data_IF_868441243999
#
_entry.id   IF_868441243999
#
_cell.length_a   1.000
_cell.length_b   1.000
_cell.length_c   1.000
_cell.angle_alpha   90.00
_cell.angle_beta   90.00
_cell.angle_gamma   90.00
#
_symmetry.space_group_name_H-M   'P 1'
#
loop_
_entity.id
_entity.type
_entity.pdbx_description
1 polymer ?
#
# COMPACT_ATOMS: atom_id res chain seq x y z
N UNK A 1 -3.14 3.10 20.85
CA UNK A 1 -1.69 2.56 19.95
C UNK A 1 -0.35 2.26 20.29
N UNK A 2 0.13 3.55 20.89
CA UNK A 2 1.70 4.00 21.01
C UNK A 2 2.03 3.26 21.68
N UNK A 3 1.42 2.78 22.98
CA UNK A 3 1.94 2.20 24.30
C UNK A 3 2.01 0.56 23.79
N UNK A 4 1.29 0.36 22.79
CA UNK A 4 1.04 -1.26 22.40
C UNK A 4 2.03 -1.45 21.80
N UNK A 5 2.50 -0.55 20.34
CA UNK A 5 3.62 -0.14 19.34
C UNK A 5 5.17 -0.55 20.49
N UNK A 6 4.83 0.19 21.34
CA UNK A 6 6.17 0.23 22.19
C UNK A 6 6.51 -1.18 23.04
N UNK A 7 5.43 -2.22 23.02
CA UNK A 7 5.71 -3.68 23.42
C UNK A 7 6.45 -4.22 22.28
N UNK A 8 6.51 -4.39 20.98
CA UNK A 8 6.72 -5.07 19.71
C UNK A 8 7.79 -4.22 19.65
N UNK A 9 8.03 -3.05 19.42
CA UNK A 9 8.81 -2.19 18.63
C UNK A 9 10.03 -2.27 19.80
N UNK A 10 11.12 -2.22 19.33
CA UNK A 10 12.57 -1.58 20.04
C UNK A 10 12.44 -0.49 20.69
N UNK A 11 11.99 0.25 19.25
CA UNK A 11 12.16 2.00 19.40
C UNK A 11 10.99 2.56 18.60
N UNK A 12 10.19 3.00 19.39
CA UNK A 12 9.20 4.32 18.67
C UNK A 12 9.23 5.38 18.81
N UNK A 13 9.90 6.15 17.35
CA UNK A 13 10.02 7.60 17.24
C UNK A 13 8.95 8.15 16.59
N UNK A 14 8.75 9.22 16.98
CA UNK A 14 7.51 10.08 16.99
C UNK A 14 7.92 11.40 15.78
N UNK A 15 7.16 11.41 15.10
CA UNK A 15 8.08 12.25 13.77
C UNK A 15 7.10 13.15 13.76
N UNK A 16 7.16 14.45 12.65
CA UNK A 16 6.64 15.33 12.16
C UNK A 16 5.52 14.95 11.11
N UNK A 17 4.77 15.31 10.72
CA UNK A 17 3.93 14.73 9.49
C UNK A 17 4.39 16.11 7.87
N UNK A 18 5.06 15.46 7.48
CA UNK A 18 5.66 15.62 5.82
C UNK A 18 4.19 15.93 5.07
N UNK A 19 3.49 16.37 4.63
CA UNK A 19 2.36 16.71 3.78
C UNK A 19 3.36 17.36 2.29
N UNK A 20 2.83 16.61 0.89
CA UNK A 20 3.31 16.77 -0.16
C UNK A 20 2.51 18.10 -0.78
N UNK A 21 2.01 18.05 -0.17
CA UNK A 21 0.51 19.52 -0.46
C UNK A 21 -0.05 19.47 -1.97
N UNK A 22 0.55 18.60 -2.76
CA UNK A 22 0.16 18.13 -4.45
C UNK A 22 -1.27 17.45 -4.38
N UNK A 23 -1.93 18.49 -4.39
CA UNK A 23 -3.26 18.01 -4.54
C UNK A 23 -3.87 17.53 -6.11
N UNK A 24 -3.40 18.16 -7.11
CA UNK A 24 -3.49 17.60 -8.33
C UNK A 24 -2.67 16.56 -9.13
N UNK A 25 -1.41 16.17 -8.02
CA UNK A 25 -0.82 14.98 -8.65
C UNK A 25 -1.42 13.52 -7.81
N UNK A 26 -1.95 13.94 -6.79
CA UNK A 26 -2.35 12.92 -5.73
C UNK A 26 -3.77 12.36 -6.41
N UNK A 27 -4.33 13.86 -7.13
CA UNK A 27 -5.83 13.41 -7.67
C UNK A 27 -5.68 12.45 -8.80
N UNK A 28 -4.59 13.00 -9.59
CA UNK A 28 -4.40 11.73 -10.82
C UNK A 28 -4.24 10.61 -10.30
N UNK A 29 -3.57 10.15 -8.72
CA UNK A 29 -3.15 8.90 -8.70
C UNK A 29 -4.45 8.29 -7.83
N UNK A 30 -5.65 8.96 -7.75
CA UNK A 30 -6.91 9.07 -7.18
C UNK A 30 -6.45 8.20 -5.82
N UNK A 31 -5.57 8.96 -4.47
CA UNK A 31 -5.12 8.57 -3.46
C UNK A 31 -4.70 9.60 -2.94
N UNK A 32 -5.84 10.77 -2.82
CA UNK A 32 -5.28 11.91 -1.79
C UNK A 32 -4.46 11.55 -0.21
N UNK A 33 -4.63 10.58 0.23
CA UNK A 33 -3.91 10.56 1.42
C UNK A 33 -2.33 9.83 1.59
N UNK A 34 -1.87 9.93 0.06
CA UNK A 34 -0.40 9.92 0.12
C UNK A 34 0.32 11.08 0.37
N UNK A 35 -0.25 12.20 0.30
CA UNK A 35 0.67 13.59 0.67
C UNK A 35 0.84 13.40 1.55
N UNK A 36 0.94 12.07 2.41
CA UNK A 36 1.99 12.42 3.88
C UNK A 36 3.12 11.28 4.11
N UNK A 37 2.58 10.61 2.93
CA UNK A 37 3.90 9.69 2.46
C UNK A 37 5.31 10.10 2.60
N UNK A 38 5.69 11.76 2.30
CA UNK A 38 6.65 12.72 2.91
C UNK A 38 7.19 12.03 4.19
N UNK A 39 6.16 11.53 4.97
CA UNK A 39 6.52 11.60 6.90
C UNK A 39 7.89 10.63 6.42
N UNK A 40 7.44 9.30 5.56
CA UNK A 40 8.76 8.16 5.33
C UNK A 40 10.30 8.75 5.24
N UNK A 41 10.44 10.18 4.81
CA UNK A 41 11.58 10.17 4.37
C UNK A 41 12.46 10.64 6.00
N UNK A 42 11.95 10.50 6.92
CA UNK A 42 12.39 10.89 8.15
C UNK A 42 13.06 9.71 8.46
N UNK A 43 12.76 8.30 7.99
CA UNK A 43 13.61 6.90 8.21
C UNK A 43 14.92 6.93 7.63
N UNK A 44 15.56 8.16 6.82
CA UNK A 44 17.29 8.67 6.62
C UNK A 44 17.35 9.20 8.02
N UNK A 45 16.75 10.13 8.93
CA UNK A 45 17.57 10.98 9.82
C UNK A 45 17.72 9.48 10.78
N UNK A 46 17.64 8.74 10.91
CA UNK A 46 17.37 7.18 12.07
C UNK A 46 19.12 6.81 12.33
N UNK A 47 20.00 7.87 11.83
CA UNK A 47 21.87 7.91 12.09
C UNK A 47 21.87 6.70 13.88
N UNK A 48 21.36 6.47 14.42
CA UNK A 48 21.65 5.78 15.44
C UNK A 48 22.02 3.91 14.52
N UNK A 49 21.33 3.94 13.43
CA UNK A 49 21.75 2.37 12.59
C UNK A 49 22.23 2.69 11.61
N UNK A 50 23.39 2.05 11.32
CA UNK A 50 24.30 2.55 10.02
C UNK A 50 23.42 1.65 8.48
N UNK A 51 22.21 1.12 8.52
CA UNK A 51 21.52 0.49 7.82
C UNK A 51 20.24 -0.20 8.20
N UNK A 52 19.69 0.01 7.54
CA UNK A 52 17.81 -0.26 7.59
C UNK A 52 17.42 -0.60 6.36
N UNK A 53 16.29 -1.60 6.83
CA UNK A 53 15.40 -2.22 5.58
C UNK A 53 14.01 -1.68 6.04
N UNK A 54 13.69 -0.40 4.88
CA UNK A 54 12.32 0.20 5.54
C UNK A 54 11.51 -0.80 4.70
N UNK A 55 10.27 -1.44 5.31
CA UNK A 55 8.98 -1.81 5.43
C UNK A 55 7.74 -1.04 5.53
N UNK A 56 7.07 -1.07 4.51
CA UNK A 56 5.07 0.19 4.29
C UNK A 56 4.26 -1.39 5.32
N UNK A 57 3.90 -0.17 6.07
CA UNK A 57 3.01 -1.34 7.16
C UNK A 57 1.58 -2.02 6.66
N UNK A 58 1.56 -2.36 5.51
CA UNK A 58 0.68 -3.50 4.73
C UNK A 58 2.03 -4.47 4.09
N UNK A 59 3.15 -4.79 4.83
CA UNK A 59 3.78 -5.50 4.26
C UNK A 59 3.39 -6.64 5.32
N UNK A 60 4.04 -8.09 4.90
CA UNK A 60 4.11 -9.21 6.08
C UNK A 60 4.90 -9.49 5.30
N UNK A 61 5.85 -10.16 6.44
CA UNK A 61 7.08 -11.09 6.34
C UNK A 61 6.51 -12.55 6.51
N UNK A 62 7.23 -13.57 5.69
CA UNK A 62 6.58 -14.70 5.51
C UNK A 62 8.15 -15.53 6.12
N UNK A 63 8.95 -15.10 5.70
CA UNK A 63 10.42 -16.19 5.90
C UNK A 63 11.51 -15.18 6.69
N UNK A 64 12.47 -15.77 7.09
CA UNK A 64 13.30 -14.85 7.30
C UNK A 64 14.06 -13.71 6.30
N UNK A 65 14.26 -12.32 6.16
CA UNK A 65 14.97 -11.62 4.97
C UNK A 65 16.06 -10.68 6.06
N UNK A 66 17.05 -11.25 6.48
CA UNK A 66 17.94 -10.65 7.07
C UNK A 66 18.97 -10.79 6.18
N UNK A 67 19.40 -11.58 5.47
CA UNK A 67 20.05 -11.50 3.97
C UNK A 67 20.17 -9.90 3.28
N UNK A 68 18.58 -9.32 3.49
CA UNK A 68 19.09 -7.82 2.76
C UNK A 68 20.00 -7.15 3.49
N UNK A 69 20.27 -7.38 4.48
CA UNK A 69 21.41 -6.39 5.25
C UNK A 69 22.93 -6.57 4.69
N UNK A 70 22.75 -7.74 3.59
CA UNK A 70 23.67 -7.63 2.77
C UNK A 70 24.12 -6.54 1.86
N UNK A 71 23.08 -5.95 1.28
CA UNK A 71 22.56 -5.41 0.17
C UNK A 71 23.22 -3.68 0.90
N UNK A 72 23.53 -3.11 -0.51
CA UNK A 72 23.69 -1.80 -0.37
C UNK A 72 22.43 -0.56 -0.53
N UNK A 73 22.58 1.14 -0.42
CA UNK A 73 22.07 1.68 -0.53
C UNK A 73 21.56 2.01 -2.40
N UNK A 74 20.47 2.26 -2.98
CA UNK A 74 19.48 2.22 -2.88
C UNK A 74 19.09 0.97 -3.65
N UNK A 75 18.81 -0.42 -2.78
CA UNK A 75 18.28 -1.62 -3.22
C UNK A 75 16.62 -1.99 -3.05
N UNK A 76 15.91 -2.12 -4.22
CA UNK A 76 14.50 -2.27 -4.00
C UNK A 76 14.11 -3.08 -4.76
N UNK A 77 13.10 -3.37 -5.07
CA UNK A 77 12.38 -4.53 -5.61
C UNK A 77 11.37 -3.92 -7.12
N UNK A 78 11.81 -4.56 -8.32
CA UNK A 78 10.95 -3.65 -9.32
C UNK A 78 9.47 -3.73 -9.11
N UNK A 79 8.68 -2.54 -9.31
CA UNK A 79 7.39 -1.97 -9.12
C UNK A 79 6.42 -2.95 -10.65
N UNK A 80 5.72 -3.51 -9.97
CA UNK A 80 4.62 -4.57 -11.19
C UNK A 80 3.63 -3.68 -11.89
N UNK A 81 3.42 -2.55 -11.99
CA UNK A 81 3.08 -1.40 -12.80
C UNK A 81 3.72 -1.02 -13.95
N UNK A 82 5.28 -0.63 -13.30
CA UNK A 82 5.82 0.32 -14.03
C UNK A 82 7.57 -0.65 -13.86
N UNK A 83 7.88 -1.62 -14.42
CA UNK A 83 9.44 -1.99 -13.65
C UNK A 83 10.24 -1.86 -14.01
N UNK A 84 10.69 -0.35 -14.52
CA UNK A 84 11.72 0.54 -14.33
C UNK A 84 11.84 1.29 -13.05
N UNK A 85 10.38 1.37 -12.41
CA UNK A 85 10.49 2.28 -11.50
C UNK A 85 10.88 1.27 -10.15
N UNK A 86 11.14 1.37 -9.03
CA UNK A 86 11.45 0.59 -8.04
C UNK A 86 10.51 0.53 -6.94
N UNK A 87 8.95 -0.58 -5.86
CA UNK A 87 8.55 0.11 -5.51
C UNK A 87 9.55 -0.11 -4.14
N UNK A 88 8.72 1.56 -3.53
CA UNK A 88 9.15 1.57 -2.71
C UNK A 88 8.45 1.37 -1.28
N UNK A 89 8.15 0.12 -1.14
CA UNK A 89 6.88 -0.40 0.01
C UNK A 89 8.13 -1.23 1.03
N UNK A 90 9.44 -1.72 0.07
CA UNK A 90 10.27 -2.49 0.81
C UNK A 90 11.89 -1.66 0.03
N UNK A 91 12.86 -1.19 0.35
CA UNK A 91 14.07 -0.78 0.34
C UNK A 91 14.99 -1.06 1.47
N UNK A 92 16.28 -1.15 1.22
CA UNK A 92 17.35 -1.39 1.87
C UNK A 92 18.29 0.15 1.74
N UNK A 93 18.67 1.41 2.72
CA UNK A 93 19.14 1.92 2.81
C UNK A 93 19.56 2.39 3.77
N UNK A 94 20.43 3.36 3.98
CA UNK A 94 22.01 4.02 5.18
C UNK A 94 21.07 5.05 5.63
N UNK A 95 20.42 5.89 6.57
CA UNK A 95 20.25 6.63 7.56
C UNK A 95 21.49 7.43 7.47
N UNK A 96 21.26 8.88 7.04
CA UNK A 96 22.32 9.78 6.97
C UNK A 96 21.53 10.97 6.24
N UNK A 97 21.75 12.10 7.74
CA UNK A 97 21.44 13.23 7.57
C UNK A 97 21.50 14.07 6.03
N UNK A 98 22.40 13.64 5.39
CA UNK A 98 23.11 14.47 4.13
C UNK A 98 21.89 13.84 3.39
N UNK A 99 21.61 12.62 3.03
CA UNK A 99 20.84 12.29 2.26
C UNK A 99 19.18 12.83 2.63
N UNK A 100 18.76 12.48 3.80
CA UNK A 100 17.71 13.32 4.54
C UNK A 100 17.30 14.74 4.01
N UNK A 101 18.67 15.59 3.96
CA UNK A 101 18.12 17.06 3.46
C UNK A 101 17.88 17.06 1.82
N UNK A 102 18.86 16.27 1.37
CA UNK A 102 18.55 16.07 -0.12
C UNK A 102 17.35 15.84 -0.99
N UNK A 103 16.51 14.70 0.12
CA UNK A 103 15.32 14.37 -0.34
C UNK A 103 14.25 15.25 -0.31
N UNK A 104 14.39 15.71 1.02
CA UNK A 104 13.57 17.05 1.17
C UNK A 104 13.92 18.36 0.25
N UNK A 105 15.04 18.49 -0.31
CA UNK A 105 15.47 19.29 -1.14
C UNK A 105 15.02 19.17 -2.22
N UNK A 106 14.95 18.12 -3.30
CA UNK A 106 14.28 17.55 -4.14
C UNK A 106 12.63 17.85 -3.67
N UNK A 107 12.26 17.35 -2.48
CA UNK A 107 10.28 17.32 -2.58
C UNK A 107 10.13 18.47 -2.74
N UNK A 108 10.62 19.73 -1.95
CA UNK A 108 10.32 20.92 -2.35
C UNK A 108 10.72 21.96 -3.70
N UNK A 109 11.53 21.33 -4.30
CA UNK A 109 11.72 21.80 -5.76
C UNK A 109 11.02 20.82 -6.55
N UNK A 110 10.96 20.14 -6.91
CA UNK A 110 10.09 19.16 -7.86
C UNK A 110 8.99 18.33 -7.53
N UNK A 111 8.71 17.78 -6.22
CA UNK A 111 7.77 17.09 -5.75
C UNK A 111 7.82 15.61 -6.05
N UNK A 112 6.93 15.41 -6.25
CA UNK A 112 6.83 13.59 -6.79
C UNK A 112 5.89 13.74 -8.18
N UNK A 113 6.18 12.81 -8.69
CA UNK A 113 5.40 12.63 -10.22
C UNK A 113 4.26 11.78 -9.91
N UNK A 114 4.04 10.82 -8.94
CA UNK A 114 3.19 10.19 -8.02
C UNK A 114 1.92 10.83 -7.03
N UNK A 115 2.92 12.06 -6.59
CA UNK A 115 2.36 12.43 -5.69
C UNK A 115 2.82 11.86 -4.00
N UNK A 116 3.40 10.46 -4.39
CA UNK A 116 3.87 9.79 -3.02
C UNK A 116 5.39 9.82 -2.74
N UNK A 117 5.50 8.95 -1.94
CA UNK A 117 7.53 8.88 -1.37
C UNK A 117 7.55 7.69 -3.10
N UNK A 118 7.31 6.84 -3.64
CA UNK A 118 7.71 6.47 -4.97
C UNK A 118 8.42 6.82 -5.88
N UNK A 119 7.48 8.64 -6.23
CA UNK A 119 7.75 8.66 -7.56
C UNK A 119 8.76 9.90 -6.94
N UNK A 120 9.23 10.21 -5.83
CA UNK A 120 10.25 11.15 -4.99
C UNK A 120 10.99 10.17 -5.08
N UNK A 121 11.37 9.03 -4.84
CA UNK A 121 12.55 8.11 -4.36
C UNK A 121 12.74 7.34 -5.51
N UNK A 122 12.42 7.36 -6.67
CA UNK A 122 12.47 7.01 -8.17
C UNK A 122 13.63 8.10 -9.23
N UNK A 123 12.84 9.26 -8.35
CA UNK A 123 13.53 10.51 -8.94
C UNK A 123 15.01 10.38 -8.88
N UNK A 124 15.19 10.61 -6.77
CA UNK A 124 16.54 10.77 -6.31
C UNK A 124 17.14 9.87 -6.94
N UNK A 125 17.13 7.99 -7.00
CA UNK A 125 17.94 6.85 -6.78
C UNK A 125 17.40 6.48 -8.18
N UNK A 126 17.40 7.53 -9.90
CA UNK A 126 16.97 7.20 -10.68
C UNK A 126 18.03 6.51 -11.73
N UNK A 127 19.31 6.13 -10.71
CA UNK A 127 20.36 5.15 -11.47
C UNK A 127 19.67 3.57 -10.99
N UNK A 128 18.91 3.46 -10.45
CA UNK A 128 18.46 1.94 -9.78
C UNK A 128 18.27 1.13 -10.97
N UNK A 129 17.49 1.21 -12.11
CA UNK A 129 16.61 0.44 -13.29
C UNK A 129 18.44 -0.06 -14.04
N UNK A 130 19.44 0.55 -14.29
CA UNK A 130 19.94 0.90 -15.33
C UNK A 130 21.42 0.32 -15.08
N UNK A 131 22.25 0.58 -13.51
CA UNK A 131 23.39 0.47 -12.70
C UNK A 131 24.07 -0.75 -12.60
N UNK A 132 23.27 -1.49 -11.62
CA UNK A 132 23.50 -2.31 -10.57
C UNK A 132 22.28 -3.54 -10.07
N UNK A 133 22.74 -4.69 -11.04
CA UNK A 133 21.77 -5.51 -10.54
C UNK A 133 21.85 -5.93 -9.39
N UNK A 134 22.48 -5.83 -8.30
CA UNK A 134 22.99 -6.34 -7.17
C UNK A 134 21.66 -5.19 -6.02
N UNK A 135 21.45 -4.48 -6.47
CA UNK A 135 20.35 -3.35 -6.41
C UNK A 135 18.55 -3.67 -6.70
N UNK A 136 18.97 -4.62 -7.34
CA UNK A 136 17.40 -4.92 -7.81
C UNK A 136 17.11 -6.46 -6.63
N UNK A 137 16.50 -5.98 -5.21
CA UNK A 137 16.11 -7.17 -4.74
C UNK A 137 15.02 -8.06 -5.70
N UNK A 138 15.28 -9.53 -5.54
CA UNK A 138 14.03 -10.13 -6.71
C UNK A 138 12.74 -9.98 -5.55
N UNK A 139 11.42 -10.04 -7.39
CA UNK A 139 10.37 -9.88 -7.01
C UNK A 139 9.90 -10.16 -5.15
N UNK A 140 10.29 -11.27 -4.87
CA UNK A 140 9.56 -12.16 -3.23
C UNK A 140 9.59 -11.44 -2.47
N UNK A 141 10.98 -10.64 -2.49
CA UNK A 141 11.33 -9.80 -1.38
C UNK A 141 9.77 -8.45 -1.07
N UNK A 142 9.05 -8.44 -1.91
CA UNK A 142 8.23 -7.02 -2.01
C UNK A 142 7.01 -7.86 -2.94
N UNK A 143 6.60 -8.99 -2.71
CA UNK A 143 5.36 -9.45 -3.83
C UNK A 143 4.51 -8.82 -3.53
N UNK A 144 4.12 -7.79 -4.56
CA UNK A 144 2.41 -7.12 -4.83
C UNK A 144 1.19 -8.46 -4.88
N UNK A 145 0.40 -8.25 -3.98
CA UNK A 145 -0.91 -8.49 -3.96
C UNK A 145 -2.01 -8.30 -5.09
N UNK A 146 -1.54 -7.37 -6.02
CA UNK A 146 -1.65 -7.21 -7.45
C UNK A 146 -0.93 -7.98 -8.43
N UNK A 147 0.18 -8.55 -8.46
CA UNK A 147 0.92 -9.33 -9.57
C UNK A 147 0.21 -10.87 -8.93
N UNK A 148 -0.40 -10.59 -7.63
CA UNK A 148 -0.94 -12.46 -7.95
C UNK A 148 -1.97 -12.80 -8.49
N UNK A 149 -3.05 -11.93 -8.53
CA UNK A 149 -3.90 -11.94 -9.51
C UNK A 149 -3.62 -11.59 -11.22
N UNK A 150 -2.94 -10.76 -11.31
CA UNK A 150 -2.59 -9.97 -12.89
C UNK A 150 -1.84 -11.49 -13.36
N UNK A 151 -0.75 -11.82 -12.72
CA UNK A 151 0.10 -12.51 -13.65
C UNK A 151 -0.08 -14.22 -12.90
N UNK A 152 -1.09 -14.90 -12.92
CA UNK A 152 -1.61 -16.05 -11.95
C UNK A 152 -0.33 -17.24 -12.16
N UNK A 153 -0.05 -17.99 -13.83
CA UNK A 153 0.83 -18.87 -14.15
C UNK A 153 2.38 -18.08 -13.42
N UNK A 154 3.21 -17.08 -13.33
CA UNK A 154 4.34 -16.81 -12.60
C UNK A 154 3.93 -17.16 -11.21
N UNK A 155 2.71 -16.64 -10.63
CA UNK A 155 3.17 -16.59 -9.64
C UNK A 155 2.60 -18.08 -9.05
N UNK A 156 1.95 -19.16 -9.97
CA UNK A 156 1.89 -20.63 -9.40
C UNK A 156 3.08 -21.52 -9.81
N UNK A 157 4.12 -20.78 -10.01
CA UNK A 157 5.65 -21.29 -10.74
C UNK A 157 6.49 -20.45 -9.12
N UNK A 158 6.23 -19.25 -9.21
CA UNK A 158 7.48 -18.55 -7.98
C UNK A 158 6.82 -18.52 -6.85
N UNK A 159 5.36 -18.26 -6.85
CA UNK A 159 4.85 -17.45 -5.46
C UNK A 159 5.07 -18.07 -4.16
N UNK A 160 5.15 -19.79 -4.74
CA UNK A 160 5.75 -20.28 -2.78
C UNK A 160 7.22 -19.92 -2.59
N UNK A 161 8.36 -19.23 -3.12
CA UNK A 161 8.95 -18.98 -2.64
C UNK A 161 8.92 -17.22 -1.97
N UNK A 162 7.38 -16.70 -1.98
CA UNK A 162 7.18 -15.40 -1.32
C UNK A 162 7.69 -15.28 -0.27
N UNK A 163 8.81 -13.98 0.59
CA UNK A 163 9.51 -14.00 1.45
C UNK A 163 8.47 -12.44 2.24
N UNK A 164 8.20 -12.33 1.27
CA UNK A 164 7.27 -10.61 1.95
C UNK A 164 6.25 -10.75 0.89
N UNK A 165 4.90 -10.16 1.81
CA UNK A 165 4.01 -9.77 0.67
C UNK A 165 3.41 -8.85 0.99
N UNK A 166 3.11 -7.45 0.12
CA UNK A 166 2.70 -6.63 0.47
C UNK A 166 1.37 -6.34 -0.16
N UNK A 167 0.43 -5.89 0.27
CA UNK A 167 -1.18 -5.65 0.08
C UNK A 167 -1.11 -4.29 -0.26
N UNK A 168 -0.70 -4.04 -2.11
CA UNK A 168 -0.93 -3.01 -2.45
C UNK A 168 -2.83 -3.07 -2.78
N UNK A 169 -2.91 -1.60 -2.97
CA UNK A 169 -4.34 -1.22 -3.58
C UNK A 169 -4.86 -0.37 -1.86
N UNK A 170 -6.43 0.45 -2.42
CA UNK A 170 -6.74 0.82 -1.55
C UNK A 170 -7.09 -0.21 -0.40
N UNK A 171 -7.92 -1.64 -0.61
CA UNK A 171 -8.47 -2.24 0.58
C UNK A 171 -6.92 -2.83 1.22
N UNK A 172 -6.80 -2.73 2.74
CA UNK A 172 -5.89 -3.49 2.92
C UNK A 172 -6.75 -4.48 3.94
N UNK A 173 -5.93 -5.47 4.69
CA UNK A 173 -5.72 -6.76 5.55
C UNK A 173 -6.69 -6.30 6.69
N UNK A 174 -7.03 -5.02 7.39
CA UNK A 174 -7.56 -4.52 8.63
C UNK A 174 -8.96 -4.03 7.72
N UNK A 175 -9.12 -3.74 6.62
CA UNK A 175 -10.52 -3.59 5.92
C UNK A 175 -11.51 -4.86 6.58
N UNK A 176 -11.30 -5.86 6.15
CA UNK A 176 -11.51 -6.76 5.69
C UNK A 176 -12.68 -7.32 6.80
N UNK A 177 -13.26 -8.03 6.72
CA UNK A 177 -14.10 -8.78 7.89
C UNK A 177 -13.61 -10.31 8.45
N UNK A 178 -13.17 -10.47 9.44
CA UNK A 178 -12.62 -12.11 9.57
C UNK A 178 -13.40 -12.76 10.63
N UNK A 179 -13.67 -13.97 10.76
CA UNK A 179 -14.42 -14.77 11.51
C UNK A 179 -13.63 -15.62 12.24
N UNK A 180 -13.02 -15.41 13.25
CA UNK A 180 -12.10 -16.14 13.65
C UNK A 180 -12.51 -17.91 14.12
N UNK A 181 -13.93 -18.16 14.20
CA UNK A 181 -13.95 -19.77 14.43
C UNK A 181 -13.99 -20.67 13.16
N UNK A 182 -13.99 -19.77 12.05
CA UNK A 182 -13.41 -20.70 10.99
C UNK A 182 -12.36 -20.43 10.29
N UNK A 183 -11.73 -18.93 10.40
CA UNK A 183 -10.58 -18.61 10.41
C UNK A 183 -10.28 -17.70 8.71
N UNK A 184 -11.50 -17.43 8.52
CA UNK A 184 -11.20 -16.70 7.05
C UNK A 184 -12.28 -15.76 7.13
N UNK A 185 -11.58 -14.89 5.93
CA UNK A 185 -12.30 -13.79 5.39
C UNK A 185 -13.35 -13.87 4.79
N UNK A 186 -14.00 -12.78 5.44
CA UNK A 186 -15.42 -12.59 4.38
C UNK A 186 -15.66 -11.91 3.42
N UNK A 187 -15.55 -12.13 2.25
CA UNK A 187 -15.18 -11.37 0.83
C UNK A 187 -17.24 -11.14 0.66
N UNK A 188 -17.12 -9.69 -0.03
CA UNK A 188 -18.44 -9.81 -1.00
C UNK A 188 -17.59 -10.61 -2.10
N UNK A 189 -18.63 -10.63 -2.76
CA UNK A 189 -18.60 -11.95 -4.10
C UNK A 189 -17.66 -11.42 -5.18
N UNK A 190 -17.23 -10.46 -5.73
CA UNK A 190 -16.74 -10.16 -6.50
C UNK A 190 -15.95 -8.81 -6.44
N UNK A 191 -14.51 -9.01 -5.25
CA UNK A 191 -13.58 -8.73 -4.99
C UNK A 191 -12.53 -8.87 -5.94
N UNK A 192 -11.93 -8.76 -6.73
CA UNK A 192 -10.78 -9.52 -7.39
C UNK A 192 -9.55 -9.53 -6.46
N UNK A 193 -9.35 -8.92 -5.98
CA UNK A 193 -8.21 -8.72 -4.53
C UNK A 193 -7.76 -9.66 -3.80
N UNK A 194 -8.95 -10.63 -3.51
CA UNK A 194 -8.91 -11.50 -3.08
C UNK A 194 -9.11 -12.81 -3.93
N UNK A 195 -8.34 -12.77 -4.81
CA UNK A 195 -7.22 -13.65 -5.61
C UNK A 195 -6.64 -15.42 -4.65
N UNK A 196 -6.36 -14.45 -3.44
CA UNK A 196 -5.13 -15.60 -2.54
C UNK A 196 -5.50 -14.83 -1.41
N UNK A 197 -6.81 -16.08 -0.82
CA UNK A 197 -6.98 -16.13 0.78
C UNK A 197 -6.11 -16.27 1.66
N UNK A 198 -4.86 -16.99 1.45
CA UNK A 198 -4.35 -17.58 1.98
C UNK A 198 -3.37 -16.34 2.82
N UNK A 199 -2.98 -15.42 2.35
CA UNK A 199 -1.97 -14.24 2.81
C UNK A 199 -2.65 -13.64 4.15
N UNK A 200 -3.92 -12.97 3.18
CA UNK A 200 -4.70 -12.05 3.77
C UNK A 200 -5.33 -13.47 5.17
N UNK A 201 -5.82 -14.53 5.11
CA UNK A 201 -6.16 -15.23 6.22
C UNK A 201 -4.35 -15.09 7.29
N UNK A 202 -3.26 -15.41 6.72
CA UNK A 202 -2.18 -15.55 7.47
C UNK A 202 -1.90 -14.24 8.13
N UNK A 203 -2.10 -12.99 7.83
CA UNK A 203 -2.42 -12.06 8.09
C UNK A 203 -3.38 -11.48 9.51
N UNK A 204 -4.59 -12.46 9.47
CA UNK A 204 -5.83 -11.95 10.05
C UNK A 204 -5.24 -13.25 11.42
N UNK A 205 -4.72 -14.05 11.21
CA UNK A 205 -4.56 -15.31 12.16
C UNK A 205 -3.35 -14.50 13.11
N UNK A 206 -2.44 -13.76 12.55
CA UNK A 206 -1.04 -13.23 13.44
C UNK A 206 -1.62 -12.17 13.92
N UNK A 207 -2.76 -11.13 13.27
CA UNK A 207 -3.29 -10.19 14.22
C UNK A 207 -4.06 -10.64 15.32
N UNK A 208 -5.00 -11.39 14.89
CA UNK A 208 -5.91 -12.03 16.01
C UNK A 208 -4.92 -13.02 17.13
N UNK A 209 -4.08 -13.79 17.34
CA UNK A 209 -3.01 -14.44 17.89
C UNK A 209 -2.34 -13.40 18.76
N UNK A 210 -1.73 -12.66 18.23
CA UNK A 210 -0.74 -12.17 18.60
C UNK A 210 -0.74 -10.61 19.14
N UNK A 211 -1.66 -10.06 18.40
CA UNK A 211 -1.75 -8.41 18.51
C UNK A 211 -3.13 -8.39 19.16
N UNK A 212 -3.99 -8.96 18.88
CA UNK A 212 -5.44 -8.51 19.38
C UNK A 212 -5.54 -8.74 21.30
N UNK A 213 -4.99 -9.56 21.65
CA UNK A 213 -4.62 -9.81 22.93
C UNK A 213 -4.04 -8.44 23.80
N UNK A 214 -2.69 -8.01 23.24
CA UNK A 214 -2.18 -6.36 23.27
C UNK A 214 -2.82 -5.55 23.59
N UNK A 215 -3.77 -5.29 22.21
CA UNK A 215 -4.93 -4.09 22.78
C UNK A 215 -6.03 -4.56 23.45
N UNK A 216 -6.50 -5.44 23.75
CA UNK A 216 -7.52 -5.75 24.72
C UNK A 216 -6.70 -5.50 26.15
N UNK A 217 -5.42 -5.92 26.40
CA UNK A 217 -4.53 -5.30 27.59
C UNK A 217 -4.38 -3.79 27.74
N UNK A 218 -4.24 -3.35 26.99
CA UNK A 218 -4.18 -1.65 27.04
C UNK A 218 -5.63 -1.29 26.67
N UNK A 219 -6.44 -1.91 26.93
CA UNK A 219 -8.49 -1.36 26.83
C UNK A 219 -8.69 -0.53 25.79
N UNK A 220 -7.40 -1.08 24.51
CA UNK A 220 -7.98 -0.20 23.42
C UNK A 220 -9.37 -1.17 22.57
N UNK A 221 -9.30 -2.08 23.07
CA UNK A 221 -10.49 -3.01 22.09
C UNK A 221 -10.84 -3.88 23.53
N UNK A 222 -12.55 -4.15 23.25
CA UNK A 222 -13.46 -4.46 24.47
C UNK A 222 -13.50 -6.00 24.01
N UNK A 223 -13.82 -7.11 24.82
CA UNK A 223 -14.09 -7.87 24.86
C UNK A 223 -15.04 -9.06 24.26
N UNK A 224 -14.11 -9.30 22.54
CA UNK A 224 -14.80 -9.56 21.07
C UNK A 224 -15.28 -11.11 21.32
N UNK A 225 -16.36 -11.19 22.25
CA UNK A 225 -16.80 -12.68 22.30
C UNK A 225 -17.93 -13.59 20.97
N UNK A 226 -18.00 -12.22 19.92
CA UNK A 226 -18.66 -12.70 18.70
C UNK A 226 -18.19 -11.30 17.39
N UNK A 227 -17.03 -11.37 16.66
CA UNK A 227 -16.98 -11.20 15.59
C UNK A 227 -16.17 -10.02 15.55
N UNK A 228 -14.77 -9.89 14.95
CA UNK A 228 -14.07 -9.01 14.87
C UNK A 228 -14.53 -8.15 13.61
N UNK A 229 -16.01 -7.16 14.20
CA UNK A 229 -16.05 -6.37 13.28
C UNK A 229 -15.23 -5.23 12.37
N UNK A 230 -15.34 -4.91 11.46
CA UNK A 230 -14.62 -3.90 10.47
C UNK A 230 -14.46 -2.92 11.59
N UNK A 231 -15.43 -2.16 12.15
CA UNK A 231 -15.58 -0.97 13.28
C UNK A 231 -15.29 -1.13 14.00
N UNK A 232 -14.42 -2.03 14.88
CA UNK A 232 -13.64 -2.37 15.86
C UNK A 232 -11.89 -2.24 15.29
N UNK A 233 -11.53 -2.75 14.67
CA UNK A 233 -10.38 -2.73 14.02
C UNK A 233 -10.22 -1.63 13.24
N UNK A 234 -10.72 -0.71 12.60
CA UNK A 234 -10.64 0.18 11.67
C UNK A 234 -11.14 1.44 13.31
N UNK A 235 -11.87 1.04 14.29
CA UNK A 235 -12.40 1.78 15.11
C UNK A 235 -10.61 2.05 15.57
N UNK A 236 -10.27 1.11 16.24
CA UNK A 236 -8.93 1.53 16.76
C UNK A 236 -7.82 2.10 15.77
N UNK A 237 -7.73 1.84 14.21
CA UNK A 237 -7.27 2.29 13.20
C UNK A 237 -7.39 4.09 12.77
N UNK A 238 -8.74 4.14 13.01
CA UNK A 238 -9.27 5.32 12.46
C UNK A 238 -9.22 6.47 13.76
N UNK A 239 -9.05 6.53 14.68
CA UNK A 239 -8.55 7.08 15.76
C UNK A 239 -7.08 7.77 15.40
N UNK A 240 -6.75 7.37 14.02
CA UNK A 240 -5.87 8.38 13.34
C UNK A 240 -5.65 8.75 12.26
N UNK A 241 -7.02 8.70 11.83
CA UNK A 241 -7.88 9.48 10.48
C UNK A 241 -8.87 10.20 10.58
N UNK A 242 -8.04 12.11 10.39
CA UNK A 242 -8.81 13.31 10.61
C UNK A 242 -9.65 13.57 9.38
N UNK A 243 -11.16 13.85 9.79
CA UNK A 243 -11.75 14.16 9.00
C UNK A 243 -12.78 13.52 7.95
N UNK A 244 -13.87 12.78 7.63
CA UNK A 244 -14.13 12.07 6.51
C UNK A 244 -15.56 13.96 6.25
N UNK A 245 -15.03 14.15 5.33
CA UNK A 245 -16.31 14.86 4.68
C UNK A 245 -17.10 13.97 3.44
N UNK A 246 -18.27 13.85 4.32
CA UNK A 246 -19.49 13.34 3.21
C UNK A 246 -19.58 14.16 1.82
N UNK A 247 -18.99 12.92 0.42
CA UNK A 247 -19.73 13.62 -0.94
C UNK A 247 -20.71 13.15 -1.34
N UNK A 248 -21.56 13.89 -1.86
CA UNK A 248 -23.37 13.60 -1.75
C UNK A 248 -23.01 13.00 -3.84
N UNK A 249 -24.13 12.22 -4.12
CA UNK A 249 -24.11 11.44 -5.14
C UNK A 249 -23.86 12.33 -6.47
N UNK A 250 -23.12 12.40 -7.85
CA UNK A 250 -23.05 13.05 -8.56
C UNK A 250 -24.40 13.37 -9.59
N UNK A 251 -24.43 14.26 -10.18
CA UNK A 251 -25.40 15.01 -11.26
C UNK A 251 -25.66 13.80 -12.71
N UNK A 252 -26.74 13.90 -12.87
CA UNK A 252 -27.13 13.26 -14.32
C UNK A 252 -26.23 14.34 -15.72
N UNK A 253 -25.55 13.16 -16.22
CA UNK A 253 -24.69 14.08 -17.33
C UNK A 253 -25.51 13.78 -18.69
N UNK A 254 -25.64 15.09 -19.78
CA UNK A 254 -25.50 14.81 -20.76
C UNK A 254 -24.90 14.10 -22.01
N UNK A 255 -25.55 13.29 -22.84
CA UNK A 255 -24.44 12.60 -23.88
C UNK A 255 -23.52 13.27 -24.73
N UNK A 256 -23.58 14.02 -24.90
CA UNK A 256 -22.63 15.11 -25.60
C UNK A 256 -21.24 15.84 -24.59
N UNK A 257 -21.72 15.98 -23.61
CA UNK A 257 -20.54 16.04 -22.32
C UNK A 257 -19.93 14.97 -21.75
N UNK A 258 -20.86 13.94 -21.94
CA UNK A 258 -20.24 11.87 -21.70
C UNK A 258 -19.09 11.62 -22.88
N UNK A 259 -19.20 12.04 -23.60
CA UNK A 259 -18.40 11.71 -24.92
C UNK A 259 -17.27 12.31 -25.09
N UNK A 260 -17.53 13.69 -24.76
CA UNK A 260 -16.39 15.00 -24.58
C UNK A 260 -15.40 14.18 -23.81
N UNK A 261 -15.94 13.81 -22.40
CA UNK A 261 -14.91 12.98 -21.09
C UNK A 261 -14.39 12.00 -22.15
N UNK A 262 -15.31 10.74 -22.57
CA UNK A 262 -14.57 10.01 -23.40
C UNK A 262 -12.98 10.38 -24.12
N UNK A 263 -13.11 11.44 -25.32
CA UNK A 263 -12.11 11.10 -25.67
C UNK A 263 -10.92 12.20 -25.16
N UNK A 264 -11.48 12.61 -23.88
CA UNK A 264 -10.14 13.30 -23.01
C UNK A 264 -9.38 12.06 -21.98
N UNK A 265 -10.12 10.32 -22.22
CA UNK A 265 -9.74 10.07 -20.99
C UNK A 265 -10.90 9.86 -19.59
N UNK A 266 -11.46 10.43 -19.87
CA UNK A 266 -12.62 10.55 -18.46
C UNK A 266 -13.14 10.37 -18.60
N UNK A 267 -13.60 9.21 -19.06
CA UNK A 267 -15.03 8.04 -19.48
C UNK A 267 -15.89 7.22 -17.76
N UNK A 268 -16.75 7.47 -17.64
CA UNK A 268 -17.20 7.09 -16.55
C UNK A 268 -17.31 5.17 -16.35
N UNK A 269 -16.25 4.51 -16.10
CA UNK A 269 -15.72 3.41 -16.52
C UNK A 269 -16.41 2.60 -15.10
N UNK A 270 -17.01 2.86 -14.08
CA UNK A 270 -18.04 2.73 -12.75
C UNK A 270 -19.16 2.64 -12.58
N UNK A 271 -19.30 3.76 -13.75
CA UNK A 271 -21.15 4.24 -13.89
C UNK A 271 -21.71 4.17 -15.06
N UNK A 272 -21.71 5.01 -16.09
CA UNK A 272 -22.37 5.08 -17.49
C UNK A 272 -22.12 4.48 -18.60
N UNK A 273 -20.65 3.75 -18.32
CA UNK A 273 -19.61 3.88 -19.29
C UNK A 273 -19.18 2.54 -18.79
N UNK A 274 -19.64 1.58 -17.81
CA UNK A 274 -19.49 0.85 -17.34
C UNK A 274 -19.11 -0.55 -18.55
N UNK A 275 -18.22 -1.53 -17.88
CA UNK A 275 -18.05 -2.40 -19.03
C UNK A 275 -19.31 -3.27 -19.38
N UNK A 276 -20.18 -3.47 -18.40
CA UNK A 276 -21.47 -4.16 -18.20
C UNK A 276 -22.64 -3.09 -19.24
N UNK A 277 -22.52 -1.70 -18.85
CA UNK A 277 -23.06 -1.55 -19.96
C UNK A 277 -22.96 -1.04 -21.44
N UNK A 278 -21.62 -1.14 -21.49
CA UNK A 278 -20.97 -1.40 -23.10
C UNK A 278 -20.84 -2.58 -23.76
N UNK A 279 -21.22 -3.41 -23.24
CA UNK A 279 -21.74 -5.22 -23.23
C UNK A 279 -22.55 -5.20 -23.39
N UNK A 280 -23.90 -4.99 -22.85
CA UNK A 280 -24.88 -4.71 -22.65
C UNK A 280 -25.46 -4.00 -24.15
N UNK A 281 -25.14 -2.83 -25.09
CA UNK A 281 -25.23 -2.49 -26.17
C UNK A 281 -24.41 -2.59 -27.08
N UNK A 282 -23.35 -3.45 -27.39
CA UNK A 282 -22.93 -4.07 -27.75
C UNK A 282 -23.76 -5.15 -28.74
N UNK A 283 -24.08 -6.01 -27.16
CA UNK A 283 -24.98 -7.62 -27.65
C UNK A 283 -25.99 -7.27 -27.93
N UNK A 284 -26.69 -5.94 -27.66
CA UNK A 284 -27.82 -5.33 -28.01
C UNK A 284 -27.97 -4.83 -29.67
N UNK A 285 -26.87 -4.74 -30.48
CA UNK A 285 -26.61 -4.16 -31.55
C UNK A 285 -26.14 -5.26 -32.03
N UNK A 286 -25.93 -6.47 -32.22
CA UNK A 286 -25.12 -7.69 -32.88
C UNK A 286 -26.10 -8.84 -32.92
N UNK A 287 -27.61 -8.27 -32.57
CA UNK A 287 -28.80 -9.32 -32.87
C UNK A 287 -29.26 -8.77 -34.37
#
# INVERSE_FOLDING_TARGET
MRKVLETVFDEVITVDVLDSGDSAHLTLMKRPELGVTLTKLHCWSLTQYSKCVFMDADTLVLANIDDLFEREELSAAPDPGWPDCFNSGVFVYQPSVETYNRLLHLASEQGSFDGGDQGLLNTYFNSWATTDIRKHLPFIYNLSSISIYSYLPAFKAFGANAKVVHFLGRIKPWNYAYDPNTKSVKSESHDPTVTHPEFLSLWWDIFTTNVLPLLQQFGLVRDTRSYLSVEDVSGAISHLSFGEITAAAPPCVSSEERKERWEQGQADYMGADSFDNIKRKLDTYLQ
#
